data_IF_902864659503
#
_entry.id   IF_902864659503
#
_cell.length_a   1.000
_cell.length_b   1.000
_cell.length_c   1.000
_cell.angle_alpha   90.00
_cell.angle_beta   90.00
_cell.angle_gamma   90.00
#
_symmetry.space_group_name_H-M   'P 1'
#
loop_
_entity.id
_entity.type
_entity.pdbx_description
1 polymer ?
#
# COMPACT_ATOMS: atom_id res chain seq x y z
N UNK A 1 -23.87 -2.12 -9.71
CA UNK A 1 -23.32 -2.33 -11.08
C UNK A 1 -21.82 -0.77 -11.23
N UNK A 2 -22.20 -0.02 -11.26
CA UNK A 2 -21.49 1.48 -11.71
C UNK A 2 -19.93 1.47 -10.49
N UNK A 3 -20.16 1.17 -9.03
CA UNK A 3 -19.27 1.27 -8.22
C UNK A 3 -18.63 0.39 -8.27
N UNK A 4 -18.77 -1.33 -8.69
CA UNK A 4 -17.40 -2.19 -8.79
C UNK A 4 -17.07 -1.21 -10.21
N UNK A 5 -17.18 -1.22 -10.93
CA UNK A 5 -16.46 -0.97 -11.95
C UNK A 5 -15.50 0.32 -11.77
N UNK A 6 -15.84 1.19 -10.58
CA UNK A 6 -15.36 2.36 -10.36
C UNK A 6 -13.94 1.64 -9.49
N UNK A 7 -14.37 1.04 -8.59
CA UNK A 7 -13.02 -0.01 -7.55
C UNK A 7 -12.51 -0.69 -8.56
N UNK A 8 -12.62 -1.13 -9.17
CA UNK A 8 -12.02 -1.93 -10.30
C UNK A 8 -11.01 -1.09 -11.55
N UNK A 9 -11.14 -0.19 -11.41
CA UNK A 9 -10.32 1.34 -12.19
C UNK A 9 -9.60 1.61 -11.06
N UNK A 10 -9.83 1.74 -10.08
CA UNK A 10 -9.16 2.76 -8.78
C UNK A 10 -8.22 1.47 -8.64
N UNK A 11 -8.68 0.55 -8.31
CA UNK A 11 -7.29 -1.13 -8.01
C UNK A 11 -6.47 -0.92 -9.28
N UNK A 12 -7.24 -0.66 -10.38
CA UNK A 12 -6.30 -1.01 -11.48
C UNK A 12 -4.99 -0.10 -11.30
N UNK A 13 -5.30 1.44 -10.94
CA UNK A 13 -4.06 2.59 -11.01
C UNK A 13 -3.15 2.22 -9.61
N UNK A 14 -3.83 1.61 -8.65
CA UNK A 14 -3.16 1.70 -7.62
C UNK A 14 -2.14 0.75 -7.68
N UNK A 15 -2.72 -0.58 -8.45
CA UNK A 15 -1.61 -1.82 -9.07
C UNK A 15 -0.20 -1.37 -10.27
N UNK A 16 -0.39 -0.26 -11.05
CA UNK A 16 0.17 0.53 -11.67
C UNK A 16 1.24 1.00 -10.46
N UNK A 17 0.54 1.89 -10.29
CA UNK A 17 1.06 3.19 -8.86
C UNK A 17 2.46 2.01 -8.73
N UNK A 18 1.94 0.49 -7.56
CA UNK A 18 2.48 0.01 -6.67
C UNK A 18 4.21 -0.88 -7.42
N UNK A 19 4.26 -0.82 -8.44
CA UNK A 19 5.06 -1.60 -9.31
C UNK A 19 6.55 -0.43 -9.47
N UNK A 20 6.33 0.85 -9.41
CA UNK A 20 7.28 1.82 -9.37
C UNK A 20 7.40 1.99 -7.62
N UNK A 21 6.72 2.40 -6.94
CA UNK A 21 7.03 2.80 -5.23
C UNK A 21 7.68 1.60 -4.75
N UNK A 22 7.02 0.05 -5.02
CA UNK A 22 8.04 -0.85 -4.60
C UNK A 22 9.20 -1.20 -5.28
N UNK A 23 9.67 -0.67 -6.37
CA UNK A 23 11.14 -0.98 -7.03
C UNK A 23 12.05 0.10 -5.79
N UNK A 24 11.04 1.26 -6.15
CA UNK A 24 11.70 2.91 -5.22
C UNK A 24 11.92 2.50 -3.95
N UNK A 25 11.00 2.14 -2.97
CA UNK A 25 11.71 1.75 -1.25
C UNK A 25 12.30 0.50 -1.49
N UNK A 26 12.50 -0.09 -2.57
CA UNK A 26 13.21 -1.59 -1.69
C UNK A 26 14.51 -0.94 -2.43
N UNK A 27 14.70 -0.46 -3.19
CA UNK A 27 16.01 -0.06 -3.80
C UNK A 27 16.87 0.58 -2.95
N UNK A 28 16.15 1.66 -2.47
CA UNK A 28 16.85 2.91 -1.71
C UNK A 28 16.90 2.32 -0.15
N UNK A 29 15.66 1.19 0.13
CA UNK A 29 16.10 0.70 1.48
C UNK A 29 17.27 -0.30 1.92
N UNK A 30 17.50 -0.69 0.69
CA UNK A 30 18.97 -1.98 0.04
C UNK A 30 20.34 -0.87 -0.02
N UNK A 31 20.14 0.41 -0.44
CA UNK A 31 21.24 1.25 -0.78
C UNK A 31 21.60 1.61 0.69
N UNK A 32 20.23 2.52 1.17
CA UNK A 32 20.51 2.67 2.94
C UNK A 32 21.12 1.96 3.54
N UNK A 33 21.13 0.65 3.96
CA UNK A 33 21.18 -0.26 5.07
C UNK A 33 22.86 -1.00 4.54
N UNK A 34 22.78 -1.66 3.07
CA UNK A 34 23.73 -1.81 2.57
C UNK A 34 25.34 -1.14 1.87
N UNK A 35 24.94 0.08 2.07
CA UNK A 35 25.80 1.41 1.82
C UNK A 35 26.41 1.37 0.49
N UNK A 36 25.33 0.66 -0.54
CA UNK A 36 25.99 0.75 -1.82
C UNK A 36 25.81 2.27 -3.09
N UNK A 37 27.06 2.16 -3.63
CA UNK A 37 27.59 2.92 -4.36
C UNK A 37 26.56 3.60 -5.03
N UNK A 38 25.71 3.35 -5.79
CA UNK A 38 25.00 3.57 -6.98
C UNK A 38 24.13 4.83 -6.58
N UNK A 39 23.76 4.59 -5.48
CA UNK A 39 22.81 5.68 -4.58
C UNK A 39 23.25 6.61 -3.23
N UNK A 40 23.19 7.84 -3.48
CA UNK A 40 23.73 8.94 -2.40
C UNK A 40 22.91 8.05 -1.20
N UNK A 41 23.85 7.82 0.13
CA UNK A 41 23.23 7.41 1.28
C UNK A 41 22.02 8.65 1.98
N UNK A 42 22.27 9.75 1.71
CA UNK A 42 21.21 11.09 2.05
C UNK A 42 19.91 11.00 1.05
N UNK A 43 20.08 10.66 0.36
CA UNK A 43 19.01 10.68 -1.22
C UNK A 43 18.01 9.39 -0.65
N UNK A 44 19.39 7.97 -0.80
CA UNK A 44 18.57 6.72 -0.23
C UNK A 44 16.83 6.71 0.94
N UNK A 45 17.65 7.37 1.90
CA UNK A 45 17.23 7.29 3.34
C UNK A 45 15.74 8.05 2.75
N UNK A 46 16.12 9.20 2.54
CA UNK A 46 14.89 10.29 2.05
C UNK A 46 13.79 9.88 1.15
N UNK A 47 14.16 9.45 -0.39
CA UNK A 47 13.53 8.30 -0.82
C UNK A 47 12.84 6.87 0.19
N UNK A 48 13.24 6.67 0.77
CA UNK A 48 12.78 5.81 1.53
C UNK A 48 11.97 5.85 2.50
N UNK A 49 12.16 6.63 3.71
CA UNK A 49 11.41 7.53 4.61
C UNK A 49 10.71 8.30 3.79
N UNK A 50 10.27 8.65 2.85
CA UNK A 50 9.41 9.79 2.16
C UNK A 50 8.07 8.37 1.79
N UNK A 51 8.56 7.44 1.18
CA UNK A 51 7.40 6.70 -0.14
C UNK A 51 7.08 5.49 0.79
N UNK A 52 7.34 5.09 1.77
CA UNK A 52 7.35 4.08 2.62
C UNK A 52 6.10 3.71 3.13
N UNK A 53 5.30 5.02 3.33
CA UNK A 53 4.04 5.45 4.09
C UNK A 53 2.96 5.10 3.01
N UNK A 54 3.10 5.98 2.22
CA UNK A 54 2.85 5.99 0.73
C UNK A 54 2.50 4.73 0.15
N UNK A 55 3.59 3.90 -0.14
CA UNK A 55 3.75 2.71 -0.13
C UNK A 55 2.66 2.03 0.66
N UNK A 56 2.72 1.57 1.89
CA UNK A 56 2.05 0.91 2.79
C UNK A 56 0.55 1.32 2.90
N UNK A 57 0.21 2.18 2.52
CA UNK A 57 -1.24 2.45 2.33
C UNK A 57 -1.98 2.65 1.45
N UNK A 58 -1.13 2.52 -0.11
CA UNK A 58 -1.91 1.68 -1.59
C UNK A 58 -1.71 0.54 -1.43
N UNK A 59 -0.57 -0.40 -0.83
CA UNK A 59 -1.06 -1.96 -0.28
C UNK A 59 -2.07 -2.12 0.36
N UNK A 60 -2.29 -1.63 1.33
CA UNK A 60 -3.66 -2.00 2.47
C UNK A 60 -4.82 -2.00 1.36
N UNK A 61 -4.96 -0.53 0.67
CA UNK A 61 -6.09 -0.54 0.13
C UNK A 61 -6.03 -1.50 -1.69
N UNK A 62 -4.79 -1.86 -1.87
CA UNK A 62 -4.48 -3.07 -2.90
C UNK A 62 -5.23 -4.32 -2.42
N UNK A 63 -5.12 -4.68 -1.51
CA UNK A 63 -4.72 -6.03 -0.51
C UNK A 63 -6.63 -6.14 -0.10
N UNK A 64 -7.48 -4.87 -0.10
CA UNK A 64 -8.52 -5.14 0.95
C UNK A 64 -9.51 -4.85 -1.01
N UNK A 65 -8.92 -4.38 -2.00
CA UNK A 65 -9.78 -4.20 -3.44
C UNK A 65 -9.69 -5.67 -3.73
N UNK A 66 -8.63 -6.52 -3.38
CA UNK A 66 -8.56 -7.70 -4.50
C UNK A 66 -8.88 -8.39 -3.67
N UNK A 67 -9.01 -8.66 -1.94
CA UNK A 67 -9.69 -9.21 -1.47
C UNK A 67 -11.28 -9.41 -1.32
N UNK A 68 -11.55 -8.13 -1.38
CA UNK A 68 -12.91 -8.13 -1.95
C UNK A 68 -13.54 -8.87 -3.23
N UNK A 69 -12.78 -8.69 -4.48
CA UNK A 69 -13.15 -8.88 -5.51
C UNK A 69 -12.76 -10.84 -5.95
N UNK A 70 -11.98 -10.86 -5.06
CA UNK A 70 -11.94 -12.91 -4.73
C UNK A 70 -12.99 -13.01 -4.04
N UNK A 71 -13.07 -12.35 -2.44
CA UNK A 71 -14.69 -13.03 -2.27
C UNK A 71 -16.08 -13.00 -3.24
N UNK A 72 -16.19 -12.01 -3.75
CA UNK A 72 -17.28 -12.03 -4.61
C UNK A 72 -17.29 -12.81 -5.86
N UNK A 73 -15.59 -13.49 -5.93
CA UNK A 73 -15.91 -14.50 -7.20
C UNK A 73 -15.88 -16.00 -6.53
N UNK A 74 -15.60 -15.90 -5.14
CA UNK A 74 -16.52 -16.91 -4.06
C UNK A 74 -18.18 -17.15 -3.91
N UNK A 75 -18.36 -16.19 -4.28
CA UNK A 75 -19.64 -15.52 -4.04
C UNK A 75 -20.61 -15.31 -2.52
N UNK A 76 -19.26 -14.56 -1.73
CA UNK A 76 -19.32 -14.36 -0.14
C UNK A 76 -19.40 -12.84 -0.86
N UNK A 77 -20.74 -12.24 -0.52
CA UNK A 77 -20.86 -10.47 -0.67
C UNK A 77 -22.15 -10.32 0.26
N UNK A 78 -21.49 -8.91 0.41
CA UNK A 78 -22.61 -8.38 1.51
C UNK A 78 -21.91 -7.39 2.53
N UNK A 79 -23.37 -6.49 2.65
CA UNK A 79 -22.72 -5.07 3.43
C UNK A 79 -21.70 -5.62 4.73
N UNK A 80 -21.89 -6.48 5.18
CA UNK A 80 -21.03 -7.20 6.59
C UNK A 80 -19.74 -7.34 5.69
N UNK A 81 -19.27 -8.05 4.43
CA UNK A 81 -17.99 -8.40 4.33
C UNK A 81 -17.71 -6.95 3.88
N UNK A 82 -18.50 -6.30 2.78
CA UNK A 82 -17.98 -5.17 2.57
C UNK A 82 -17.08 -4.28 4.07
N UNK A 83 -17.81 -3.83 4.97
CA UNK A 83 -18.23 -3.04 6.30
C UNK A 83 -16.48 -4.04 6.95
N UNK A 84 -16.34 -5.33 6.78
CA UNK A 84 -15.69 -5.93 7.51
C UNK A 84 -14.01 -5.69 7.00
N UNK A 85 -13.98 -5.75 5.55
CA UNK A 85 -12.97 -5.07 4.86
C UNK A 85 -12.53 -3.64 5.23
N UNK A 86 -13.66 -2.64 5.06
CA UNK A 86 -13.49 -1.74 5.34
C UNK A 86 -12.54 -1.07 6.44
N UNK A 87 -13.33 -1.61 7.49
CA UNK A 87 -12.85 -1.10 8.67
C UNK A 87 -11.50 -1.99 9.45
N UNK A 88 -11.16 -3.21 8.26
CA UNK A 88 -9.92 -3.32 8.37
C UNK A 88 -8.86 -2.68 7.66
N UNK A 89 -9.20 -2.49 6.39
CA UNK A 89 -8.32 -1.31 5.60
C UNK A 89 -8.38 0.39 6.73
N UNK A 90 -9.51 0.75 7.61
CA UNK A 90 -9.13 1.79 8.25
C UNK A 90 -7.89 1.58 9.25
N UNK A 91 -8.01 0.57 9.99
CA UNK A 91 -7.41 0.39 11.10
C UNK A 91 -5.88 -0.11 10.74
N UNK A 92 -5.86 -0.99 9.33
CA UNK A 92 -4.36 -1.21 8.67
C UNK A 92 -3.72 -0.18 8.76
N UNK A 93 -4.38 1.13 8.18
CA UNK A 93 -3.85 2.50 7.30
C UNK A 93 -3.65 3.10 8.75
N UNK A 94 -4.71 3.65 9.76
CA UNK A 94 -4.33 4.17 11.09
C UNK A 94 -3.19 3.57 11.20
N UNK A 95 -3.22 2.66 11.71
CA UNK A 95 -1.92 1.46 12.23
C UNK A 95 -0.12 2.50 11.55
N UNK A 96 -0.59 2.02 10.35
CA UNK A 96 0.59 2.83 9.73
C UNK A 96 0.81 3.95 10.14
N UNK A 97 -0.23 4.48 9.78
CA UNK A 97 0.59 6.14 10.28
C UNK A 97 0.75 6.46 11.48
N UNK A 98 -0.02 6.07 12.45
CA UNK A 98 0.50 5.75 13.49
C UNK A 98 1.99 5.03 14.01
N UNK A 99 2.45 4.26 13.47
CA UNK A 99 3.73 4.04 13.00
C UNK A 99 4.73 4.82 13.01
N UNK A 100 4.39 5.44 11.49
CA UNK A 100 5.30 6.06 10.88
C UNK A 100 5.83 7.75 11.54
N UNK A 101 4.45 8.07 12.11
CA UNK A 101 4.47 9.39 13.15
C UNK A 101 5.17 9.40 14.48
N UNK A 102 4.77 8.18 15.28
CA UNK A 102 5.30 7.97 16.65
C UNK A 102 6.95 7.32 16.53
N UNK A 103 7.37 6.61 15.60
CA UNK A 103 8.47 5.75 15.36
C UNK A 103 9.18 6.69 14.39
N UNK A 104 9.78 8.00 13.91
CA UNK A 104 10.46 7.93 12.67
C UNK A 104 11.68 7.74 13.04
N UNK A 105 12.29 7.63 11.65
CA UNK A 105 13.65 6.81 11.35
C UNK A 105 14.77 7.51 11.82
#
# INVERSE_FOLDING_TARGET
MKVNRLLFRVHRWISWALVPLMIIVAVSGYAYVRKVQFLHRGLAFQLHDTLDLPLFLLIVAHVMLAARFELMRFKVKGRIVDGLLLVLGIVLGLTAIYVDTRFPR
#
